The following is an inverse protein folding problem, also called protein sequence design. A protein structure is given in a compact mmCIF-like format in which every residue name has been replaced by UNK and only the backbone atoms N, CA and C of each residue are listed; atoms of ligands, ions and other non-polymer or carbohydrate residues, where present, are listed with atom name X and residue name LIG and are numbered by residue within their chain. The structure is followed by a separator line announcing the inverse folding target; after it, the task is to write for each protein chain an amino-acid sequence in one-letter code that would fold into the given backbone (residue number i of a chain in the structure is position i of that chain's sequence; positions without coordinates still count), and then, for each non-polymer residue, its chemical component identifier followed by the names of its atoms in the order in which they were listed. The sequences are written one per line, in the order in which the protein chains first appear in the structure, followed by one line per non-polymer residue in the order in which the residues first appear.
data_IF_550718925356
#
_entry.id   IF_550718925356
#
_cell.length_a   1.000
_cell.length_b   1.000
_cell.length_c   1.000
_cell.angle_alpha   90.00
_cell.angle_beta   90.00
_cell.angle_gamma   90.00
#
_symmetry.space_group_name_H-M   'P 1'
#
loop_
_entity.id
_entity.type
_entity.pdbx_description
1 polymer ?
#
# COMPACT_ATOMS: atom_id res chain seq x y z
N UNK A 1 21.35 -1.95 14.71
CA UNK A 1 20.66 -2.26 14.10
C UNK A 1 19.40 -2.49 14.84
N UNK A 2 18.23 -2.54 14.47
CA UNK A 2 17.26 -1.89 15.44
C UNK A 2 16.51 -3.64 15.75
N UNK A 3 16.64 -4.45 14.71
CA UNK A 3 16.24 -5.86 15.05
C UNK A 3 14.26 -6.05 14.86
N UNK A 4 13.88 -4.89 14.54
CA UNK A 4 12.30 -5.12 14.62
C UNK A 4 12.14 -5.50 13.08
N UNK A 5 11.04 -6.48 13.34
CA UNK A 5 10.09 -7.13 12.03
C UNK A 5 9.21 -5.83 11.35
N UNK A 6 9.27 -5.84 9.93
CA UNK A 6 8.34 -5.18 9.43
C UNK A 6 6.90 -6.22 9.07
N UNK A 7 5.94 -5.42 9.12
CA UNK A 7 4.91 -6.57 8.52
C UNK A 7 4.14 -5.53 7.52
N UNK A 8 3.83 -5.80 6.56
CA UNK A 8 2.93 -5.01 5.64
C UNK A 8 1.28 -5.20 6.13
N UNK A 9 0.32 -3.96 5.42
CA UNK A 9 -0.84 -3.92 5.60
C UNK A 9 -1.34 -4.50 4.54
N UNK A 10 -2.37 -5.45 4.20
CA UNK A 10 -2.65 -5.85 2.94
C UNK A 10 -4.50 -5.84 2.69
N UNK A 11 -4.64 -5.09 1.71
CA UNK A 11 -6.20 -4.93 1.36
C UNK A 11 -7.08 -6.30 1.80
N UNK A 12 -8.06 -5.77 2.38
CA UNK A 12 -8.50 -6.72 3.29
C UNK A 12 -9.26 -8.14 2.34
N UNK A 13 -9.77 -7.77 1.11
CA UNK A 13 -10.39 -8.71 0.05
C UNK A 13 -9.48 -9.16 -1.04
N UNK A 14 -7.89 -8.52 -0.75
CA UNK A 14 -6.82 -9.42 -1.48
C UNK A 14 -5.94 -10.59 -0.05
N UNK A 15 -6.49 -9.84 1.05
CA UNK A 15 -6.09 -11.36 1.92
C UNK A 15 -6.32 -12.54 2.16
N UNK A 16 -7.48 -13.17 1.56
CA UNK A 16 -7.91 -14.40 0.71
C UNK A 16 -7.53 -15.24 -0.21
N UNK A 17 -7.19 -13.78 -1.73
CA UNK A 17 -6.66 -14.66 -2.40
C UNK A 17 -4.79 -14.79 -2.45
N UNK A 18 -4.17 -14.11 -1.29
CA UNK A 18 -2.69 -14.25 -1.23
C UNK A 18 -2.40 -14.77 -0.33
N UNK A 19 -2.84 -16.11 0.45
CA UNK A 19 -2.31 -17.10 1.49
C UNK A 19 -0.79 -16.89 2.14
N UNK A 20 0.07 -17.06 0.82
CA UNK A 20 1.41 -17.01 1.08
C UNK A 20 2.22 -15.19 1.94
N UNK A 21 1.04 -14.35 1.60
CA UNK A 21 1.34 -13.07 1.82
C UNK A 21 1.22 -12.88 3.45
N UNK A 22 0.24 -13.53 3.81
CA UNK A 22 -0.25 -13.56 5.53
C UNK A 22 1.00 -14.71 6.24
N UNK A 23 1.72 -15.01 5.74
CA UNK A 23 2.91 -16.25 6.04
C UNK A 23 3.82 -15.19 6.27
N UNK A 24 4.25 -14.80 5.68
CA UNK A 24 4.96 -13.87 5.53
C UNK A 24 5.17 -12.70 6.26
N UNK A 25 3.93 -12.50 7.10
CA UNK A 25 3.32 -11.65 8.32
C UNK A 25 2.44 -10.39 7.82
N UNK A 26 1.53 -10.39 6.33
CA UNK A 26 1.10 -9.29 5.88
C UNK A 26 -0.31 -9.31 7.05
N UNK A 27 -0.59 -8.56 7.38
CA UNK A 27 -1.54 -8.17 8.29
C UNK A 27 -2.99 -7.74 7.59
N UNK A 28 -4.11 -7.65 8.10
CA UNK A 28 -5.05 -7.07 7.10
C UNK A 28 -5.24 -5.64 7.51
N UNK A 29 -5.56 -4.68 6.44
CA UNK A 29 -5.60 -3.25 6.68
C UNK A 29 -6.83 -2.64 7.57
N UNK A 30 -6.87 -2.99 8.62
CA UNK A 30 -7.71 -2.30 9.74
C UNK A 30 -6.77 -1.76 10.49
N UNK A 31 -7.43 -0.41 10.93
CA UNK A 31 -6.76 0.69 11.78
C UNK A 31 -6.22 0.35 13.18
N UNK A 32 -7.37 -0.78 13.82
CA UNK A 32 -7.10 -1.44 15.41
C UNK A 32 -5.48 -2.36 15.14
N UNK A 33 -5.60 -3.13 13.79
CA UNK A 33 -4.55 -4.26 13.73
C UNK A 33 -3.21 -3.28 13.89
N UNK A 34 -3.11 -2.09 12.87
CA UNK A 34 -2.27 -1.59 12.83
C UNK A 34 -1.94 -0.84 13.43
N UNK A 35 -2.62 0.06 14.57
CA UNK A 35 -2.16 0.72 15.82
C UNK A 35 -1.51 -0.69 17.02
N UNK A 36 -2.16 -1.96 17.09
CA UNK A 36 -1.69 -2.71 17.80
C UNK A 36 -0.01 -2.86 17.68
N UNK A 37 0.03 -3.05 15.79
CA UNK A 37 1.37 -3.25 15.71
C UNK A 37 2.49 -2.43 16.13
N UNK A 38 2.01 -1.34 15.99
CA UNK A 38 2.66 -0.30 16.38
C UNK A 38 3.38 0.05 17.90
N UNK A 39 2.22 -0.32 18.45
CA UNK A 39 2.50 -0.01 19.93
C UNK A 39 2.76 -1.96 20.23
N UNK A 40 3.24 -2.68 19.80
CA UNK A 40 4.21 -3.59 20.27
C UNK A 40 5.53 -3.31 19.28
N UNK A 41 5.54 -1.85 18.67
CA UNK A 41 7.18 -2.10 18.12
C UNK A 41 7.92 -2.26 17.42
N UNK A 42 6.63 -3.28 16.42
CA UNK A 42 6.65 -3.53 15.19
C UNK A 42 6.94 -2.61 14.15
N UNK A 43 7.31 -2.21 12.47
CA UNK A 43 7.66 -1.94 11.86
C UNK A 43 6.31 -1.89 10.76
N UNK A 44 5.16 -0.88 10.41
CA UNK A 44 4.39 -0.86 9.84
C UNK A 44 4.53 -0.82 8.31
N UNK A 45 4.80 -1.40 7.07
CA UNK A 45 5.09 -0.90 5.64
C UNK A 45 3.27 -0.42 5.49
N UNK A 46 2.81 0.54 4.42
CA UNK A 46 1.90 0.60 4.25
C UNK A 46 1.89 1.20 2.86
N UNK A 47 0.99 1.41 1.97
CA UNK A 47 0.39 1.96 0.10
C UNK A 47 -0.92 2.69 0.80
N UNK A 48 -0.48 4.33 0.35
CA UNK A 48 -1.18 5.18 1.33
C UNK A 48 -2.13 5.24 -0.13
N UNK A 49 -2.41 5.18 -1.31
CA UNK A 49 -3.50 5.29 -2.60
C UNK A 49 -3.97 3.63 -2.33
N UNK A 50 -3.35 2.84 -1.23
CA UNK A 50 -4.01 0.87 -1.43
C UNK A 50 -3.64 0.56 -2.59
N UNK A 51 -4.34 -0.46 -2.83
CA UNK A 51 -4.06 -1.23 -3.77
C UNK A 51 -4.70 -0.87 -5.31
N UNK A 52 -5.17 0.43 -5.27
CA UNK A 52 -5.42 1.36 -6.58
C UNK A 52 -4.00 2.20 -7.18
N UNK A 53 -3.73 2.25 -6.13
CA UNK A 53 -1.95 2.99 -6.99
C UNK A 53 -1.45 2.25 -7.00
N UNK A 54 -1.16 1.09 -7.08
CA UNK A 54 -0.10 -0.37 -7.81
C UNK A 54 -1.05 -0.63 -8.83
N UNK A 55 -2.59 -0.27 -9.46
CA UNK A 55 -3.42 -0.08 -10.53
C UNK A 55 -3.53 0.57 -11.49
N UNK A 56 -2.27 1.64 -11.53
CA UNK A 56 -2.08 2.68 -12.17
C UNK A 56 -1.44 2.20 -13.90
N UNK A 57 -0.50 1.34 -13.47
CA UNK A 57 0.53 0.99 -14.70
C UNK A 57 1.38 1.90 -14.98
N UNK A 58 2.63 1.32 -15.80
CA UNK A 58 3.61 2.08 -16.66
C UNK A 58 3.21 3.41 -17.21
N UNK A 59 2.21 4.04 -17.48
CA UNK A 59 2.21 5.41 -18.13
C UNK A 59 1.54 6.42 -16.85
N UNK A 60 1.94 5.96 -15.38
CA UNK A 60 1.52 6.93 -14.52
C UNK A 60 2.49 6.14 -13.37
N UNK A 61 3.86 5.90 -13.59
CA UNK A 61 4.35 5.15 -12.67
C UNK A 61 5.16 6.52 -11.78
N UNK A 62 4.73 7.84 -11.69
CA UNK A 62 5.48 8.50 -11.01
C UNK A 62 4.12 9.31 -10.38
N UNK A 63 3.22 9.61 -10.56
CA UNK A 63 1.98 9.73 -10.09
C UNK A 63 1.85 9.41 -9.02
N UNK A 64 1.42 10.48 -8.02
CA UNK A 64 1.17 9.94 -6.89
C UNK A 64 -0.70 9.84 -6.31
N UNK A 65 -1.38 8.83 -6.44
CA UNK A 65 -2.43 9.06 -6.50
C UNK A 65 -3.16 8.22 -5.00
N UNK A 66 -4.20 9.41 -4.85
CA UNK A 66 -4.27 9.02 -3.31
C UNK A 66 -6.37 9.36 -3.57
N UNK A 67 -6.47 8.17 -3.74
CA UNK A 67 -8.54 8.20 -4.47
C UNK A 67 -8.77 8.21 -3.34
N UNK A 68 -9.94 9.08 -3.37
CA UNK A 68 -11.42 9.43 -1.77
C UNK A 68 -9.83 10.52 -0.59
N UNK A 69 -8.96 10.72 -0.89
CA UNK A 69 -8.24 11.76 0.23
C UNK A 69 -8.15 10.60 1.33
N UNK A 70 -7.74 9.17 1.12
CA UNK A 70 -7.38 8.83 2.31
C UNK A 70 -6.65 9.07 3.09
N UNK A 71 -6.85 9.43 4.44
CA UNK A 71 -6.16 9.62 5.37
C UNK A 71 -5.49 8.41 6.92
N UNK A 72 -5.91 7.42 6.24
CA UNK A 72 -6.23 6.16 7.43
C UNK A 72 -4.83 6.28 8.43
N UNK A 73 -4.15 6.44 7.02
CA UNK A 73 -2.43 5.94 7.59
C UNK A 73 -1.39 7.35 8.76
N UNK A 74 -2.28 8.52 8.58
CA UNK A 74 -2.06 9.36 9.04
C UNK A 74 -2.29 9.66 10.41
N UNK A 75 -3.79 9.05 10.22
CA UNK A 75 -4.55 8.74 11.88
C UNK A 75 -3.93 8.15 12.37
N UNK A 76 -3.32 6.63 12.13
CA UNK A 76 -3.03 5.56 12.89
C UNK A 76 -1.37 6.11 13.51
N UNK A 77 -0.89 6.79 12.41
CA UNK A 77 0.60 7.22 13.15
C UNK A 77 0.75 8.26 13.87
N UNK A 78 -0.67 8.90 14.42
CA UNK A 78 -0.83 10.19 14.99
C UNK A 78 -1.10 9.20 16.54
N UNK A 79 -2.10 8.98 16.36
CA UNK A 79 -2.59 7.93 17.55
C UNK A 79 -1.56 7.14 18.31
N UNK A 80 -0.67 6.36 17.84
CA UNK A 80 0.23 5.32 18.13
C UNK A 80 1.56 6.52 18.42
N UNK A 81 1.50 7.50 18.09
CA UNK A 81 2.56 8.90 18.67
C UNK A 81 4.20 8.47 17.67
N UNK A 82 4.25 7.94 16.50
CA UNK A 82 5.06 7.57 15.87
C UNK A 82 5.29 7.88 14.34
N UNK A 83 6.88 8.07 13.94
CA UNK A 83 7.06 9.26 12.58
C UNK A 83 6.50 8.66 11.78
N UNK A 84 6.38 9.08 10.73
CA UNK A 84 6.41 8.80 9.34
C UNK A 84 7.24 8.64 8.50
N UNK A 85 7.48 7.63 8.13
CA UNK A 85 9.11 7.56 6.91
C UNK A 85 8.45 7.40 5.08
N UNK A 86 8.62 8.65 4.43
CA UNK A 86 8.35 8.12 3.36
C UNK A 86 9.37 7.59 2.65
N UNK A 87 8.17 6.60 1.97
CA UNK A 87 9.31 5.48 0.88
C UNK A 87 8.93 5.76 -0.48
N UNK A 88 9.74 6.44 -1.31
CA UNK A 88 9.81 6.43 -2.72
C UNK A 88 10.42 4.80 -3.67
N UNK A 89 9.90 4.33 -4.71
CA UNK A 89 10.21 3.48 -5.31
C UNK A 89 10.70 3.93 -6.88
N UNK A 90 11.83 4.26 -7.19
CA UNK A 90 11.77 4.26 -8.60
C UNK A 90 11.39 2.47 -9.53
N UNK A 91 10.66 2.85 -10.39
CA UNK A 91 11.27 1.63 -11.78
C UNK A 91 10.48 0.45 -11.30
N UNK A 92 9.53 0.81 -10.29
CA UNK A 92 8.89 -0.76 -9.81
C UNK A 92 8.23 -0.80 -10.67
N UNK A 93 7.41 0.47 -11.18
CA UNK A 93 5.87 0.39 -12.31
C UNK A 93 6.54 0.14 -13.52
N UNK A 94 7.78 0.89 -13.84
CA UNK A 94 8.21 0.60 -15.57
C UNK A 94 8.72 -0.73 -15.47
N UNK A 95 8.72 -1.65 -15.04
CA UNK A 95 9.39 -3.34 -14.92
C UNK A 95 8.37 -3.47 -14.69
N UNK A 96 7.01 -3.64 -14.53
CA UNK A 96 5.56 -4.18 -14.01
C UNK A 96 4.88 -4.15 -15.75
N UNK A 97 5.63 -4.59 -16.66
CA UNK A 97 4.50 -4.49 -17.96
C UNK A 97 3.45 -5.69 -17.56
N UNK A 98 1.78 -5.00 -17.77
CA UNK A 98 0.80 -5.78 -17.97
C UNK A 98 -0.09 -5.57 -18.70
N UNK A 99 -0.10 -6.29 -19.95
CA UNK A 99 -0.66 -6.29 -21.22
C UNK A 99 -2.56 -5.42 -20.74
N UNK A 100 -3.06 -6.35 -19.78
CA UNK A 100 -4.43 -5.45 -19.06
C UNK A 100 -4.31 -4.50 -18.68
N UNK A 101 -2.90 -3.96 -17.87
CA UNK A 101 -3.38 -2.81 -17.25
C UNK A 101 -3.14 -1.39 -18.39
N UNK A 102 -2.19 -2.06 -19.24
CA UNK A 102 -2.00 -1.13 -20.59
C UNK A 102 -3.29 -0.84 -21.08
N UNK A 103 -4.08 -1.47 -21.47
CA UNK A 103 -5.15 -2.06 -22.61
C UNK A 103 -6.16 -1.00 -21.51
N UNK A 104 -6.24 -1.52 -20.09
CA UNK A 104 -7.33 -0.80 -19.03
C UNK A 104 -7.00 1.00 -19.65
N UNK A 105 -5.42 1.39 -19.41
CA UNK A 105 -4.86 2.81 -19.19
C UNK A 105 -5.77 3.39 -20.52
N UNK A 106 -5.32 2.75 -21.95
CA UNK A 106 -5.71 3.18 -23.05
C UNK A 106 -6.77 3.21 -23.24
N UNK A 107 -7.91 2.59 -22.62
CA UNK A 107 -9.34 2.54 -22.99
C UNK A 107 -9.96 3.65 -21.23
N UNK A 108 -8.63 4.78 -21.18
CA UNK A 108 -9.19 5.93 -20.12
C UNK A 108 -9.99 5.65 -18.61
N UNK A 109 -10.17 4.24 -18.59
CA UNK A 109 -10.32 4.15 -17.28
C UNK A 109 -9.48 3.73 -16.01
N UNK A 110 -8.20 4.30 -16.39
CA UNK A 110 -7.45 4.28 -15.26
C UNK A 110 -7.52 6.17 -14.82
N UNK A 111 -8.05 7.12 -15.52
CA UNK A 111 -8.54 8.41 -14.62
C UNK A 111 -9.77 7.83 -14.11
N UNK A 112 -10.23 6.94 -13.75
CA UNK A 112 -11.22 7.06 -12.20
C UNK A 112 -10.52 6.61 -10.88
N UNK A 113 -9.37 6.78 -10.85
CA UNK A 113 -8.26 6.52 -9.81
C UNK A 113 -7.83 8.33 -9.61
N UNK A 114 -7.82 8.72 -10.34
CA UNK A 114 -7.41 10.40 -10.06
C UNK A 114 -7.77 11.23 -9.38
#
# INVERSE_FOLDING_TARGET
MTGRVMRSLIHRYLTPFFPLLRLMGSVPGEPKSALSLLKSGFWVAVVPGGAEEGMIGHENAYKVCWPKKRKGFAHIATDAQVPIVPLFLSNVDEMRWNPTLWLWNRLGLGRLFT
#
